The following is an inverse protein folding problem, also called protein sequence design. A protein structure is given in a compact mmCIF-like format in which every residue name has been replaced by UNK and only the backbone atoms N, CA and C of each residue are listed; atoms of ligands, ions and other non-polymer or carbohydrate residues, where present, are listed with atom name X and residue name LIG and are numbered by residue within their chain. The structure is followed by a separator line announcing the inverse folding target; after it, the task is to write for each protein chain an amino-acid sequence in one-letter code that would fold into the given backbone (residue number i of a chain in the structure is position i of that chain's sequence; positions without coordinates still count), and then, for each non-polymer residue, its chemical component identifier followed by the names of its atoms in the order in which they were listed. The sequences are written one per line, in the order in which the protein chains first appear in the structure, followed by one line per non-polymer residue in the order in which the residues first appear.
data_IF_593158894717
#
_entry.id   IF_593158894717
#
_cell.length_a   1.000
_cell.length_b   1.000
_cell.length_c   1.000
_cell.angle_alpha   90.00
_cell.angle_beta   90.00
_cell.angle_gamma   90.00
#
_symmetry.space_group_name_H-M   'P 1'
#
loop_
_entity.id
_entity.type
_entity.pdbx_description
1 polymer ?
#
# COMPACT_ATOMS: atom_id res chain seq x y z
N UNK A 1 4.63 5.21 32.52
CA UNK A 1 5.42 5.23 31.39
C UNK A 1 6.81 5.24 31.71
N UNK A 2 7.79 4.23 31.34
CA UNK A 2 8.55 4.55 30.07
C UNK A 2 8.34 4.07 28.69
N UNK A 3 8.44 4.60 27.66
CA UNK A 3 8.71 4.29 25.98
C UNK A 3 8.58 2.96 25.73
N UNK A 4 7.99 2.71 25.18
CA UNK A 4 8.13 1.82 24.37
C UNK A 4 8.95 1.89 23.53
N UNK A 5 9.84 1.56 22.84
CA UNK A 5 10.80 1.40 21.71
C UNK A 5 9.56 1.22 20.52
N UNK A 6 9.09 2.22 19.79
CA UNK A 6 8.31 1.87 18.54
C UNK A 6 9.53 0.60 17.63
N UNK A 7 9.18 -0.05 17.15
CA UNK A 7 10.22 -0.94 16.00
C UNK A 7 10.45 -0.11 15.23
N UNK A 8 11.46 -0.17 14.98
CA UNK A 8 12.16 1.01 13.46
C UNK A 8 12.07 0.45 12.59
N UNK A 9 11.09 -0.04 12.24
CA UNK A 9 10.70 -0.75 10.59
C UNK A 9 11.89 -0.13 9.79
N UNK A 10 12.90 -0.95 9.65
CA UNK A 10 13.63 -1.07 8.56
C UNK A 10 12.72 -1.64 7.05
N UNK A 11 11.75 -1.48 7.41
CA UNK A 11 10.85 -1.84 5.73
C UNK A 11 10.76 -1.12 5.55
N UNK A 12 10.06 -1.25 3.98
CA UNK A 12 10.16 0.00 2.86
C UNK A 12 8.72 0.14 3.30
N UNK A 13 8.55 1.88 3.28
CA UNK A 13 7.62 2.77 3.65
C UNK A 13 6.60 1.76 2.99
N UNK A 14 5.28 2.07 4.13
CA UNK A 14 3.74 1.46 3.55
C UNK A 14 3.40 2.95 2.81
N UNK A 15 3.10 2.45 1.52
CA UNK A 15 2.56 3.54 0.21
C UNK A 15 0.93 4.57 0.97
N UNK A 16 0.89 3.76 2.03
CA UNK A 16 -0.85 3.96 2.72
C UNK A 16 -0.82 5.95 2.83
N UNK A 17 -1.42 6.16 1.79
CA UNK A 17 -2.38 7.41 2.11
C UNK A 17 -2.99 7.51 2.54
N UNK A 18 -3.36 6.87 3.94
CA UNK A 18 -4.47 6.64 4.66
C UNK A 18 -6.05 6.97 4.09
N UNK A 19 -6.09 6.74 3.07
CA UNK A 19 -7.34 6.61 1.92
C UNK A 19 -7.55 4.95 1.73
N UNK A 20 -8.87 4.44 2.71
CA UNK A 20 -9.03 3.47 2.39
C UNK A 20 -10.44 3.34 1.31
N UNK A 21 -10.40 3.70 0.15
CA UNK A 21 -10.78 3.14 -0.86
C UNK A 21 -10.69 1.96 -1.97
N UNK A 22 -11.68 1.29 -1.58
CA UNK A 22 -11.35 -0.14 -2.54
C UNK A 22 -12.24 -0.03 -4.10
N UNK A 23 -11.53 0.05 -5.06
CA UNK A 23 -12.57 -0.58 -6.65
C UNK A 23 -13.11 -2.04 -6.42
N UNK A 24 -14.14 -2.46 -7.25
CA UNK A 24 -14.59 -3.80 -6.84
C UNK A 24 -14.07 -4.98 -7.58
N UNK A 25 -12.74 -4.38 -8.10
CA UNK A 25 -11.63 -5.79 -8.20
C UNK A 25 -10.75 -5.62 -6.86
N UNK A 26 -11.29 -4.90 -5.76
CA UNK A 26 -10.37 -5.04 -4.13
C UNK A 26 -9.21 -4.36 -4.56
N UNK A 27 -8.62 -3.29 -5.29
CA UNK A 27 -8.00 -2.61 -5.56
C UNK A 27 -7.88 -1.35 -4.73
N UNK A 28 -7.23 -0.87 -4.04
CA UNK A 28 -7.00 0.63 -3.16
C UNK A 28 -7.04 1.52 -4.09
N UNK A 29 -7.52 2.35 -4.37
CA UNK A 29 -7.70 3.64 -5.22
C UNK A 29 -6.76 4.90 -4.55
N UNK A 30 -6.54 4.53 -3.28
CA UNK A 30 -5.29 5.69 -3.09
C UNK A 30 -3.90 5.18 -2.96
N UNK A 31 -3.64 3.75 -2.80
CA UNK A 31 -2.18 3.28 -2.56
C UNK A 31 -2.09 1.82 -4.08
N UNK A 32 -3.09 1.70 -4.75
CA UNK A 32 -2.63 1.16 -5.88
C UNK A 32 -2.78 -0.32 -5.58
N UNK A 33 -2.80 -0.57 -4.40
CA UNK A 33 -2.56 -2.08 -3.52
C UNK A 33 -3.72 -2.62 -3.87
N UNK A 34 -3.85 -4.16 -3.95
CA UNK A 34 -5.01 -5.11 -3.84
C UNK A 34 -5.01 -5.62 -1.81
N UNK A 35 -6.31 -5.76 -1.57
CA UNK A 35 -6.81 -5.91 -0.50
C UNK A 35 -5.81 -7.35 -0.04
N UNK A 36 -6.14 -8.35 -0.74
CA UNK A 36 -5.07 -9.21 -0.81
C UNK A 36 -3.04 -8.99 -0.10
N UNK A 37 -3.11 -7.90 -1.12
CA UNK A 37 -1.43 -7.85 -0.99
C UNK A 37 -1.35 -6.77 0.46
N UNK A 38 -2.12 -5.89 0.69
CA UNK A 38 -2.21 -5.32 1.95
C UNK A 38 -2.76 -6.34 3.19
N UNK A 39 -3.11 -7.39 3.39
CA UNK A 39 -3.64 -8.64 4.17
C UNK A 39 -2.04 -9.02 4.44
N UNK A 40 -1.58 -9.45 3.59
CA UNK A 40 -0.41 -10.43 3.35
C UNK A 40 0.88 -9.05 3.72
N UNK A 41 0.71 -8.09 3.91
CA UNK A 41 1.83 -7.12 4.16
C UNK A 41 2.82 -7.22 5.31
N UNK A 42 2.28 -7.82 6.75
CA UNK A 42 2.48 -7.67 7.72
C UNK A 42 3.45 -9.38 7.71
N UNK A 43 2.92 -10.13 6.69
CA UNK A 43 3.70 -11.47 6.36
C UNK A 43 4.50 -11.03 5.64
N UNK A 44 4.85 -10.24 5.11
CA UNK A 44 5.23 -10.55 3.83
C UNK A 44 6.84 -10.24 3.71
N UNK A 45 7.79 -10.44 3.39
CA UNK A 45 9.16 -10.37 3.42
C UNK A 45 9.65 -8.97 2.79
N UNK A 46 10.57 -8.45 3.12
CA UNK A 46 10.98 -7.23 2.66
C UNK A 46 11.16 -6.76 1.11
N UNK A 47 11.82 -7.98 0.60
CA UNK A 47 11.75 -8.37 -1.42
C UNK A 47 10.19 -7.90 -2.29
N UNK A 48 9.63 -9.04 -1.00
CA UNK A 48 8.10 -9.34 -1.65
C UNK A 48 7.42 -7.77 -1.60
N UNK A 49 7.39 -7.23 0.04
CA UNK A 49 7.05 -5.41 0.40
C UNK A 49 7.75 -4.48 -1.02
N UNK A 50 8.62 -5.14 -1.39
CA UNK A 50 9.30 -3.61 -2.50
C UNK A 50 8.41 -4.35 -4.26
N UNK A 51 8.55 -5.78 -3.85
CA UNK A 51 7.94 -6.63 -4.98
C UNK A 51 6.13 -5.68 -5.27
N UNK A 52 5.69 -5.62 -4.18
CA UNK A 52 4.22 -5.14 -4.09
C UNK A 52 3.97 -3.69 -4.40
N UNK A 53 5.32 -3.03 -3.99
CA UNK A 53 5.79 -1.65 -4.23
C UNK A 53 5.40 -1.16 -5.56
N UNK A 54 6.53 -1.61 -6.34
CA UNK A 54 6.11 -1.87 -7.48
C UNK A 54 5.25 -2.12 -8.50
N UNK A 55 4.34 -2.64 -8.35
CA UNK A 55 3.69 -3.22 -9.26
C UNK A 55 2.28 -2.34 -8.66
N UNK A 56 2.38 -2.08 -7.35
CA UNK A 56 1.30 -0.75 -6.93
C UNK A 56 1.63 0.51 -7.56
N UNK A 57 2.83 0.88 -7.57
CA UNK A 57 3.36 1.81 -8.32
C UNK A 57 2.39 2.10 -10.14
N UNK A 58 2.54 0.74 -10.71
CA UNK A 58 2.55 0.54 -12.08
C UNK A 58 0.93 0.37 -12.17
N UNK A 59 0.34 0.15 -11.34
CA UNK A 59 -1.16 -0.03 -11.03
C UNK A 59 -1.71 1.72 -11.37
N UNK A 60 -0.94 1.89 -10.03
CA UNK A 60 -1.42 3.38 -9.56
C UNK A 60 -0.75 4.51 -10.91
N UNK A 61 0.11 4.50 -11.80
CA UNK A 61 0.32 5.02 -12.81
C UNK A 61 -0.70 4.67 -13.98
N UNK A 62 -1.10 3.43 -14.49
CA UNK A 62 -2.18 3.14 -15.54
C UNK A 62 -3.84 3.57 -14.83
N UNK A 63 -3.58 3.85 -13.30
CA UNK A 63 -5.09 3.93 -13.21
C UNK A 63 -5.36 5.65 -11.92
N UNK A 64 -4.79 6.43 -12.01
CA UNK A 64 -4.66 8.05 -11.76
C UNK A 64 -5.11 8.22 -12.90
N UNK A 65 -4.61 8.31 -13.98
CA UNK A 65 -4.83 8.57 -15.11
C UNK A 65 -7.30 8.57 -15.04
N UNK A 66 -7.24 7.89 -14.42
CA UNK A 66 -8.42 7.36 -14.77
C UNK A 66 -9.38 7.85 -12.94
N UNK A 67 -8.69 8.08 -12.00
CA UNK A 67 -9.11 8.12 -10.74
C UNK A 67 -8.24 9.25 -9.51
N UNK A 68 -7.82 10.15 -10.45
CA UNK A 68 -7.67 11.64 -9.62
C UNK A 68 -8.86 12.24 -9.25
N UNK A 69 -9.88 11.83 -9.55
CA UNK A 69 -11.08 12.71 -9.29
C UNK A 69 -12.11 12.25 -8.30
N UNK A 70 -11.34 12.23 -6.63
CA UNK A 70 -12.13 11.99 -5.57
C UNK A 70 -11.76 12.82 -4.59
N UNK A 71 -12.08 14.03 -4.49
CA UNK A 71 -12.67 15.49 -3.81
C UNK A 71 -12.76 14.80 -2.43
#
# INVERSE_FOLDING_TARGET
MPATPWPTETGPASPCVQICALDAGGICLGCGRSLDEIARWSTASAATQRAILVRARERLALRTSADQQGR
#
